data_IF_341408397261
#
_entry.id   IF_341408397261
#
_cell.length_a   1.000
_cell.length_b   1.000
_cell.length_c   1.000
_cell.angle_alpha   90.00
_cell.angle_beta   90.00
_cell.angle_gamma   90.00
#
_symmetry.space_group_name_H-M   'P 1'
#
loop_
_entity.id
_entity.type
_entity.pdbx_description
1 polymer ?
#
# COMPACT_ATOMS: atom_id res chain seq x y z
N UNK A 1 23.14 -3.13 13.26
CA UNK A 1 22.56 -3.05 11.83
C UNK A 1 20.77 -2.42 12.22
N UNK A 2 20.30 -1.42 11.96
CA UNK A 2 19.11 -1.33 11.91
C UNK A 2 18.42 -2.01 10.80
N UNK A 3 17.27 -2.54 10.88
CA UNK A 3 17.17 -2.81 9.63
C UNK A 3 15.43 -1.66 9.31
N UNK A 4 15.85 -1.06 8.23
CA UNK A 4 14.63 0.08 8.04
C UNK A 4 13.57 -1.24 7.80
N UNK A 5 12.17 -1.13 8.31
CA UNK A 5 11.35 -1.73 8.45
C UNK A 5 9.69 -1.23 6.93
N UNK A 6 10.38 -0.34 6.58
CA UNK A 6 9.59 1.16 5.78
C UNK A 6 9.88 0.24 4.31
N UNK A 7 8.52 0.41 3.88
CA UNK A 7 8.58 -0.06 2.23
C UNK A 7 8.90 1.44 1.28
N UNK A 8 9.82 1.40 0.64
CA UNK A 8 10.60 2.64 0.31
C UNK A 8 9.44 3.18 -0.88
N UNK A 9 9.02 2.27 -1.92
CA UNK A 9 8.19 2.07 -3.73
C UNK A 9 7.03 1.36 -3.31
N UNK A 10 6.26 1.38 -3.74
CA UNK A 10 5.18 0.12 -4.07
C UNK A 10 4.30 0.23 -5.40
N UNK A 11 4.21 -1.06 -5.81
CA UNK A 11 2.86 -1.08 -7.27
C UNK A 11 1.96 -0.55 -7.09
N UNK A 12 1.67 0.39 -7.35
CA UNK A 12 -0.02 0.46 -7.16
C UNK A 12 -0.78 1.17 -8.42
N UNK A 13 -2.14 0.69 -8.98
CA UNK A 13 -2.85 1.24 -9.89
C UNK A 13 -2.04 1.09 -11.30
N UNK A 14 -1.00 0.31 -11.73
CA UNK A 14 -0.45 0.24 -13.22
C UNK A 14 0.65 0.79 -12.78
N UNK A 15 1.63 1.64 -12.26
CA UNK A 15 2.24 2.37 -11.75
C UNK A 15 3.31 1.98 -10.09
N UNK A 16 4.79 2.39 -10.25
CA UNK A 16 5.49 2.34 -9.10
C UNK A 16 5.57 3.58 -8.82
N UNK A 17 5.27 3.70 -7.14
CA UNK A 17 4.72 4.88 -6.95
C UNK A 17 5.34 4.80 -4.77
N UNK A 18 5.85 6.28 -4.83
CA UNK A 18 5.90 5.87 -3.04
C UNK A 18 5.26 5.40 -2.28
N UNK A 19 5.70 4.39 -0.94
CA UNK A 19 4.96 3.42 0.01
C UNK A 19 3.82 4.65 0.55
N UNK A 20 3.97 5.72 0.37
CA UNK A 20 3.55 7.30 1.42
C UNK A 20 2.04 7.49 0.19
N UNK A 21 2.21 7.09 -1.22
CA UNK A 21 1.62 7.41 -2.22
C UNK A 21 0.39 6.15 -2.38
N UNK A 22 0.60 5.30 -1.88
CA UNK A 22 -0.10 4.10 -2.39
C UNK A 22 -1.26 3.95 -1.21
N UNK A 23 -2.00 4.71 -1.25
CA UNK A 23 -3.33 5.70 -0.23
C UNK A 23 -4.53 4.26 -0.83
N UNK A 24 -5.17 4.22 -0.19
CA UNK A 24 -6.50 3.42 -0.31
C UNK A 24 -7.64 3.88 0.66
N UNK A 25 -8.92 3.89 0.51
CA UNK A 25 -9.74 4.26 1.09
C UNK A 25 -10.18 3.34 2.38
N UNK A 26 -10.34 3.72 3.66
CA UNK A 26 -11.26 2.90 4.92
C UNK A 26 -12.55 2.21 4.77
N UNK A 27 -13.23 2.75 3.65
CA UNK A 27 -14.29 2.30 3.24
C UNK A 27 -14.55 1.18 2.11
N UNK A 28 -12.85 0.82 1.48
CA UNK A 28 -12.96 -0.15 0.76
C UNK A 28 -13.46 -1.75 1.16
N UNK A 29 -13.80 -1.83 0.32
CA UNK A 29 -14.51 -3.11 0.04
C UNK A 29 -13.53 -4.47 0.53
N UNK A 30 -12.71 -4.41 -0.33
CA UNK A 30 -11.48 -5.67 0.19
C UNK A 30 -10.70 -5.39 1.83
N UNK A 31 -10.73 -4.21 1.75
CA UNK A 31 -10.16 -3.98 3.10
C UNK A 31 -10.93 -4.71 4.27
N UNK A 32 -12.80 -4.24 4.37
CA UNK A 32 -13.49 -4.61 5.44
C UNK A 32 -13.98 -6.28 5.14
N UNK A 33 -13.92 -6.85 4.08
CA UNK A 33 -14.29 -8.42 3.99
C UNK A 33 -13.45 -8.89 2.96
N UNK A 34 -11.87 -8.69 3.13
CA UNK A 34 -11.02 -9.36 2.55
C UNK A 34 -11.15 -10.25 1.38
N UNK A 35 -11.85 -9.55 0.64
CA UNK A 35 -11.95 -9.80 -1.17
C UNK A 35 -10.68 -9.03 -1.39
N UNK A 36 -9.47 -9.33 -1.75
CA UNK A 36 -8.38 -8.72 -2.44
C UNK A 36 -8.15 -9.71 -3.35
#
# INVERSE_FOLDING_TARGET
MVFDTTLEFAYFRGEIVPFSDANISIGTHALHYGTG
#
